data_IF_247841523765
#
_entry.id   IF_247841523765
#
_cell.length_a   1.000
_cell.length_b   1.000
_cell.length_c   1.000
_cell.angle_alpha   90.00
_cell.angle_beta   90.00
_cell.angle_gamma   90.00
#
_symmetry.space_group_name_H-M   'P 1'
#
loop_
_entity.id
_entity.type
_entity.pdbx_description
1 polymer ?
#
# COMPACT_ATOMS: atom_id res chain seq x y z
N UNK A 1 16.35 18.29 -3.83
CA UNK A 1 14.52 17.72 -4.35
C UNK A 1 15.34 17.45 -6.24
N UNK A 2 15.93 18.42 -6.82
CA UNK A 2 16.15 18.02 -7.78
C UNK A 2 16.78 16.43 -8.43
N UNK A 3 17.58 15.98 -7.73
CA UNK A 3 18.36 14.76 -7.95
C UNK A 3 17.27 13.94 -7.62
N UNK A 4 16.34 13.81 -6.68
CA UNK A 4 15.28 12.55 -6.56
C UNK A 4 14.56 13.24 -7.62
N UNK A 5 13.92 13.86 -8.28
CA UNK A 5 12.96 13.91 -9.32
C UNK A 5 13.44 13.41 -10.49
N UNK A 6 15.20 13.52 -10.77
CA UNK A 6 15.48 13.14 -11.78
C UNK A 6 15.57 11.71 -12.04
N UNK A 7 15.86 11.24 -10.24
CA UNK A 7 16.39 9.37 -10.46
C UNK A 7 14.98 9.15 -10.62
N UNK A 8 13.37 9.74 -10.17
CA UNK A 8 11.89 9.34 -10.48
C UNK A 8 11.61 8.76 -11.48
N UNK A 9 12.30 10.32 -12.96
CA UNK A 9 12.44 10.63 -14.53
C UNK A 9 12.79 9.07 -14.95
N UNK A 10 13.93 9.02 -14.56
CA UNK A 10 14.80 7.69 -14.87
C UNK A 10 14.24 6.22 -14.78
N UNK A 11 13.07 6.42 -13.26
CA UNK A 11 12.79 4.65 -13.09
C UNK A 11 11.00 4.98 -13.61
N UNK A 12 10.68 6.05 -14.25
CA UNK A 12 8.97 6.02 -14.90
C UNK A 12 9.37 5.37 -16.44
N UNK A 13 10.93 5.82 -17.43
CA UNK A 13 11.11 5.48 -18.51
C UNK A 13 11.62 3.63 -18.17
N UNK A 14 12.63 3.38 -17.53
CA UNK A 14 12.98 2.20 -17.09
C UNK A 14 11.83 1.11 -16.72
N UNK A 15 10.58 1.87 -15.97
CA UNK A 15 9.49 1.40 -15.88
C UNK A 15 8.78 0.93 -17.10
N UNK A 16 8.21 2.03 -17.88
CA UNK A 16 7.63 2.08 -19.09
C UNK A 16 8.34 0.94 -20.12
N UNK A 17 10.10 1.08 -20.20
CA UNK A 17 11.04 0.06 -21.26
C UNK A 17 10.79 -1.18 -20.60
N UNK A 18 10.10 -1.71 -19.54
CA UNK A 18 10.29 -2.90 -19.07
C UNK A 18 8.65 -3.27 -19.21
N UNK A 19 7.59 -2.66 -18.72
CA UNK A 19 6.85 -3.23 -19.73
C UNK A 19 5.81 -3.13 -20.90
N UNK A 20 6.71 -2.78 -22.04
CA UNK A 20 6.97 -2.79 -23.65
C UNK A 20 8.07 -4.11 -23.82
N UNK A 21 8.61 -4.05 -23.24
CA UNK A 21 9.43 -5.23 -23.15
C UNK A 21 8.81 -6.55 -22.96
N UNK A 22 7.90 -6.25 -21.90
CA UNK A 22 7.58 -7.54 -20.92
C UNK A 22 6.37 -7.83 -21.85
N UNK A 23 5.49 -6.99 -22.54
CA UNK A 23 4.81 -7.46 -23.51
C UNK A 23 4.64 -7.79 -25.00
N UNK A 24 6.28 -8.12 -25.40
CA UNK A 24 6.76 -8.40 -26.78
C UNK A 24 7.20 -9.63 -25.98
N UNK A 25 7.99 -10.03 -24.69
CA UNK A 25 8.40 -11.31 -24.32
C UNK A 25 7.58 -12.24 -24.10
N UNK A 26 6.62 -11.82 -23.42
CA UNK A 26 4.91 -12.51 -22.38
C UNK A 26 4.09 -12.20 -22.94
N UNK A 27 3.48 -12.66 -24.06
CA UNK A 27 2.13 -11.82 -24.66
C UNK A 27 0.62 -12.79 -23.77
N UNK A 28 0.43 -11.11 -23.54
CA UNK A 28 -0.73 -11.70 -22.44
C UNK A 28 -0.56 -11.68 -20.66
N UNK A 29 1.13 -11.26 -20.66
CA UNK A 29 1.45 -11.06 -19.13
C UNK A 29 0.58 -9.43 -19.19
N UNK A 30 0.34 -9.26 -17.43
CA UNK A 30 0.02 -7.90 -16.97
C UNK A 30 1.05 -7.53 -16.16
N UNK A 31 1.84 -6.55 -16.74
CA UNK A 31 2.49 -5.62 -15.45
C UNK A 31 2.39 -4.17 -14.89
N UNK A 32 2.26 -4.21 -13.63
CA UNK A 32 1.89 -3.45 -12.60
C UNK A 32 3.16 -2.64 -12.03
N UNK A 33 2.85 -1.26 -10.99
CA UNK A 33 3.72 -1.08 -10.33
C UNK A 33 2.87 -0.91 -8.99
N UNK A 34 3.96 -1.10 -7.87
CA UNK A 34 3.80 -1.08 -6.74
C UNK A 34 3.78 0.43 -5.90
N UNK A 35 2.42 0.66 -5.46
CA UNK A 35 2.30 2.08 -4.82
C UNK A 35 2.04 1.74 -3.43
N UNK A 36 2.82 2.89 -2.48
CA UNK A 36 2.30 3.00 -1.02
C UNK A 36 1.87 3.52 -0.73
N UNK A 37 0.41 2.70 -0.54
CA UNK A 37 -0.92 3.85 -0.52
C UNK A 37 -0.88 3.99 0.93
N UNK A 38 -1.39 5.24 1.14
CA UNK A 38 -2.13 5.68 2.48
C UNK A 38 -2.73 6.66 2.10
N UNK A 39 -4.50 6.14 2.68
CA UNK A 39 -5.44 7.26 2.29
C UNK A 39 -4.99 8.59 3.29
N UNK A 40 -5.16 9.93 2.93
CA UNK A 40 -5.11 11.03 3.53
C UNK A 40 -6.33 12.12 3.46
N UNK A 41 -7.04 12.17 4.86
CA UNK A 41 -8.46 12.58 5.29
C UNK A 41 -7.67 14.33 5.48
N UNK A 42 -8.35 15.53 5.41
CA UNK A 42 -8.81 16.31 5.97
C UNK A 42 -9.01 16.36 7.06
N UNK A 43 -8.43 16.67 8.34
CA UNK A 43 -8.50 17.06 10.10
C UNK A 43 -9.73 18.16 10.53
N UNK A 44 -10.12 18.65 9.29
CA UNK A 44 -11.69 18.97 9.78
C UNK A 44 -12.71 19.70 8.18
N UNK A 45 -13.25 20.32 8.05
CA UNK A 45 -14.39 20.83 6.94
C UNK A 45 -13.95 22.07 6.77
N UNK A 46 -13.08 22.50 7.02
CA UNK A 46 -12.35 23.83 6.77
C UNK A 46 -11.76 23.82 5.34
N UNK A 47 -12.02 24.77 4.50
CA UNK A 47 -11.73 24.72 3.26
C UNK A 47 -10.00 24.98 2.83
N UNK A 48 -9.73 25.09 3.63
CA UNK A 48 -8.13 24.95 3.50
C UNK A 48 -7.44 23.67 4.00
N UNK A 49 -7.83 23.30 4.81
CA UNK A 49 -7.66 21.24 4.94
C UNK A 49 -8.11 20.44 3.81
N UNK A 50 -9.41 20.70 3.65
CA UNK A 50 -9.69 20.06 2.37
C UNK A 50 -9.01 20.44 1.10
N UNK A 51 -8.54 21.84 0.53
CA UNK A 51 -7.08 21.60 -0.12
C UNK A 51 -6.16 21.33 0.13
N UNK A 52 -5.74 21.21 0.90
CA UNK A 52 -4.78 20.92 1.72
C UNK A 52 -4.36 19.75 1.25
N UNK A 53 -5.46 19.12 1.96
CA UNK A 53 -5.85 17.31 1.05
C UNK A 53 -5.32 16.87 0.10
N UNK A 54 -6.46 17.45 -0.77
CA UNK A 54 -6.12 17.30 -2.37
C UNK A 54 -4.69 17.42 -2.59
N UNK A 55 -4.04 18.67 -2.36
CA UNK A 55 -2.87 18.50 -2.85
C UNK A 55 -1.72 17.66 -2.22
N UNK A 56 -1.73 17.28 -1.04
CA UNK A 56 -0.85 16.35 -0.83
C UNK A 56 -2.03 15.03 -1.35
N UNK A 57 -2.24 14.89 -1.55
CA UNK A 57 -2.84 13.62 -2.61
C UNK A 57 -2.23 13.55 -3.66
N UNK A 58 -2.40 14.56 -4.55
CA UNK A 58 -1.68 14.66 -5.63
C UNK A 58 -0.35 14.54 -5.77
N UNK A 59 0.11 14.88 -4.72
CA UNK A 59 1.81 14.95 -4.64
C UNK A 59 2.22 13.51 -4.21
N UNK A 60 1.49 12.80 -3.14
CA UNK A 60 1.64 11.59 -3.21
C UNK A 60 1.72 10.63 -4.42
N UNK A 61 0.20 10.74 -5.19
CA UNK A 61 -0.17 9.74 -6.32
C UNK A 61 0.92 10.30 -7.82
N UNK A 62 1.09 11.31 -7.58
CA UNK A 62 1.98 11.57 -8.78
C UNK A 62 2.75 10.50 -9.42
N UNK A 63 3.43 9.50 -8.76
CA UNK A 63 4.15 8.04 -9.07
C UNK A 63 3.35 7.76 -9.99
N UNK A 64 2.28 7.21 -9.27
CA UNK A 64 1.29 6.35 -9.98
C UNK A 64 0.36 6.84 -11.16
N UNK A 65 0.33 8.37 -11.06
CA UNK A 65 -0.45 9.34 -12.13
C UNK A 65 0.63 9.32 -13.68
N UNK A 66 1.86 8.77 -13.37
CA UNK A 66 2.87 9.20 -14.37
C UNK A 66 2.85 7.99 -15.13
N UNK A 67 2.66 6.29 -14.42
CA UNK A 67 2.77 4.91 -14.54
C UNK A 67 1.50 4.76 -15.35
N UNK A 68 0.72 5.04 -15.13
CA UNK A 68 -0.84 4.40 -15.24
C UNK A 68 -1.53 5.42 -16.66
N UNK A 69 -1.02 6.97 -16.64
CA UNK A 69 -1.45 7.55 -17.40
C UNK A 69 -0.43 7.79 -18.52
N UNK A 70 0.96 7.58 -18.55
CA UNK A 70 2.17 7.65 -19.42
C UNK A 70 2.27 9.34 -19.84
N UNK A 71 2.19 9.41 -18.67
CA UNK A 71 2.19 11.61 -19.06
C UNK A 71 2.27 12.10 -17.53
N UNK A 72 3.15 13.44 -17.21
CA UNK A 72 3.00 14.10 -16.26
C UNK A 72 1.83 15.00 -16.06
N UNK A 73 1.28 14.91 -14.57
CA UNK A 73 0.24 15.90 -14.31
C UNK A 73 0.41 17.01 -14.43
N UNK A 74 -0.43 18.45 -15.01
CA UNK A 74 -0.44 19.66 -15.00
C UNK A 74 0.23 20.60 -14.19
N UNK A 75 -0.59 20.18 -13.27
CA UNK A 75 0.01 21.04 -11.98
C UNK A 75 1.87 20.78 -11.56
N UNK A 76 2.14 19.68 -12.11
CA UNK A 76 3.13 19.09 -11.64
C UNK A 76 5.08 20.15 -12.15
N UNK A 77 4.51 21.18 -13.36
CA UNK A 77 5.12 21.62 -13.86
C UNK A 77 5.56 22.82 -13.04
N UNK A 78 4.49 23.68 -12.37
CA UNK A 78 4.67 24.41 -11.50
C UNK A 78 5.29 24.77 -10.28
N UNK A 79 4.61 22.87 -9.81
CA UNK A 79 5.57 22.62 -8.56
C UNK A 79 7.20 22.46 -8.82
N UNK A 80 7.43 21.95 -10.26
CA UNK A 80 8.75 21.89 -10.16
C UNK A 80 9.78 23.35 -10.76
N UNK A 81 9.20 23.88 -11.24
CA UNK A 81 9.46 25.50 -10.95
C UNK A 81 9.83 25.88 -10.28
N UNK A 82 8.63 26.05 -9.32
CA UNK A 82 8.72 26.60 -7.55
C UNK A 82 9.51 26.30 -6.57
N UNK A 83 9.93 24.69 -7.10
CA UNK A 83 11.03 24.03 -6.42
C UNK A 83 12.92 24.02 -6.70
N UNK A 84 12.86 24.51 -8.09
CA UNK A 84 13.95 24.54 -8.21
C UNK A 84 14.45 23.30 -9.37
N UNK A 85 13.27 22.62 -9.76
CA UNK A 85 13.36 21.39 -10.12
C UNK A 85 13.64 21.49 -11.66
N UNK A 86 14.65 21.20 -12.46
CA UNK A 86 14.28 20.86 -13.67
C UNK A 86 15.35 19.38 -14.17
N UNK A 87 14.29 19.18 -14.74
CA UNK A 87 14.68 17.63 -15.37
C UNK A 87 15.25 17.50 -16.66
N UNK A 88 16.04 16.73 -16.59
CA UNK A 88 16.39 16.38 -18.29
C UNK A 88 15.53 15.17 -18.69
N UNK A 89 14.86 15.18 -20.09
CA UNK A 89 13.76 14.78 -20.46
C UNK A 89 14.48 14.47 -21.74
N UNK A 90 14.77 13.16 -22.13
CA UNK A 90 16.00 12.87 -23.55
C UNK A 90 14.88 13.00 -24.48
N UNK A 91 15.00 13.37 -25.97
CA UNK A 91 14.73 12.78 -27.02
C UNK A 91 13.81 11.31 -26.78
N UNK A 92 12.68 11.33 -27.05
CA UNK A 92 11.61 9.62 -27.04
C UNK A 92 11.07 9.26 -25.55
N UNK A 93 11.91 10.26 -24.58
CA UNK A 93 11.36 10.17 -23.18
C UNK A 93 9.55 10.10 -22.75
N UNK A 94 8.69 10.97 -23.56
CA UNK A 94 7.68 11.03 -23.73
C UNK A 94 7.12 10.18 -24.52
N UNK A 95 7.30 9.95 -25.58
CA UNK A 95 6.84 8.43 -26.19
C UNK A 95 6.97 7.11 -25.18
N UNK A 96 8.12 7.01 -24.66
CA UNK A 96 8.58 6.11 -24.23
C UNK A 96 7.70 5.62 -22.76
N UNK A 97 7.35 6.46 -22.11
CA UNK A 97 6.29 6.63 -20.71
C UNK A 97 5.05 6.46 -21.80
N UNK A 98 4.24 7.12 -22.43
CA UNK A 98 3.18 7.06 -23.08
C UNK A 98 2.58 6.01 -23.50
N UNK A 99 3.59 4.65 -24.43
CA UNK A 99 3.33 3.24 -24.70
C UNK A 99 3.42 2.48 -23.52
N UNK A 100 3.95 2.97 -22.62
CA UNK A 100 4.44 2.29 -21.43
C UNK A 100 3.67 1.91 -20.12
N UNK A 101 2.53 2.10 -20.46
CA UNK A 101 2.09 2.24 -19.03
C UNK A 101 1.32 0.81 -18.67
N UNK A 102 1.13 1.10 -17.27
CA UNK A 102 1.19 -0.22 -16.21
C UNK A 102 -0.55 -0.42 -16.76
N UNK A 103 -0.77 -2.10 -16.70
CA UNK A 103 -1.74 -2.62 -17.42
C UNK A 103 -2.49 -3.37 -15.67
N UNK A 104 -2.01 -2.79 -14.53
CA UNK A 104 -2.91 -2.73 -13.47
C UNK A 104 -1.94 -2.12 -11.88
N UNK A 105 -2.74 -2.02 -11.35
CA UNK A 105 -2.60 -1.08 -9.92
C UNK A 105 -2.06 -1.87 -9.30
N UNK A 106 -1.50 -1.86 -8.30
CA UNK A 106 -0.52 -3.06 -7.20
C UNK A 106 -0.20 -1.82 -5.97
N UNK A 107 -1.11 -2.35 -5.32
CA UNK A 107 -0.35 -0.98 -4.44
C UNK A 107 -0.67 -2.25 -2.24
N UNK A 108 0.14 -1.44 -1.41
CA UNK A 108 0.11 -1.45 -0.11
C UNK A 108 -0.64 -0.81 0.43
N UNK A 109 -1.23 -1.24 1.68
CA UNK A 109 -2.17 -0.45 2.33
C UNK A 109 -1.83 -0.80 3.99
N UNK A 110 -1.48 0.23 5.15
CA UNK A 110 -1.82 -0.35 6.39
C UNK A 110 -2.61 0.51 6.72
N UNK A 111 -2.52 2.25 6.97
CA UNK A 111 -3.44 3.04 7.52
C UNK A 111 -3.53 4.40 6.52
N UNK A 112 -4.79 5.00 7.43
CA UNK A 112 -4.57 6.06 7.00
C UNK A 112 -3.95 7.41 8.04
N UNK A 113 -4.32 8.59 7.28
CA UNK A 113 -3.32 9.60 8.20
C UNK A 113 -4.51 10.92 7.85
N UNK A 114 -4.33 12.21 8.64
CA UNK A 114 -4.67 13.13 8.56
C UNK A 114 -3.64 14.65 8.58
N UNK A 115 -4.26 15.67 7.29
CA UNK A 115 -3.70 16.99 7.36
C UNK A 115 -4.58 18.17 7.14
N UNK A 116 -4.24 19.22 7.99
CA UNK A 116 -4.35 20.64 7.82
C UNK A 116 -3.37 21.21 6.72
N UNK A 117 -4.42 22.52 6.49
CA UNK A 117 -3.40 23.51 5.70
C UNK A 117 -1.83 23.97 5.95
N UNK A 118 -1.92 23.57 7.83
CA UNK A 118 -0.29 23.77 7.77
C UNK A 118 0.34 22.32 7.69
N UNK A 119 0.14 21.47 7.34
CA UNK A 119 0.87 20.24 7.19
C UNK A 119 1.91 20.15 5.81
N UNK A 120 3.24 20.03 6.98
CA UNK A 120 4.05 19.89 5.57
C UNK A 120 4.31 18.41 4.82
N UNK A 121 4.33 18.05 3.65
CA UNK A 121 4.82 17.09 3.00
C UNK A 121 6.66 17.07 3.07
N UNK A 122 6.62 16.09 3.92
CA UNK A 122 7.95 15.51 4.13
C UNK A 122 8.38 14.59 2.99
N UNK A 123 8.70 14.09 2.46
CA UNK A 123 9.36 13.46 1.25
C UNK A 123 9.60 12.05 1.65
N UNK A 124 9.51 11.68 2.67
CA UNK A 124 10.30 10.26 3.36
C UNK A 124 8.95 9.31 4.61
N UNK A 125 8.07 10.65 4.93
CA UNK A 125 6.97 10.55 6.18
C UNK A 125 5.62 10.87 6.05
N UNK A 126 4.76 10.30 5.39
CA UNK A 126 3.30 10.85 5.64
C UNK A 126 3.01 10.61 7.17
N UNK A 127 3.59 12.12 7.76
CA UNK A 127 4.23 11.95 9.47
C UNK A 127 2.70 12.84 9.85
N UNK A 128 1.33 12.83 9.71
CA UNK A 128 0.30 13.51 9.74
C UNK A 128 -0.48 13.38 10.68
N UNK A 129 -1.04 14.14 11.40
CA UNK A 129 -1.84 14.32 12.38
C UNK A 129 -2.75 12.56 12.90
N UNK A 130 -2.76 12.16 14.07
CA UNK A 130 -3.51 11.19 14.10
C UNK A 130 -5.07 11.26 14.26
N UNK A 131 -5.51 10.30 13.38
CA UNK A 131 -7.32 10.46 13.22
C UNK A 131 -7.81 10.15 14.63
N UNK A 132 -8.41 11.43 15.38
CA UNK A 132 -8.93 11.04 16.86
C UNK A 132 -9.98 9.68 16.98
N UNK A 133 -10.59 9.53 15.39
CA UNK A 133 -11.95 8.80 15.59
C UNK A 133 -11.20 7.07 15.03
N UNK A 134 -10.14 7.03 15.02
CA UNK A 134 -9.11 5.42 14.80
C UNK A 134 -8.81 4.63 16.04
N UNK A 135 -8.54 3.67 16.36
CA UNK A 135 -7.38 3.20 17.15
C UNK A 135 -6.21 2.89 16.65
N UNK A 136 -5.31 3.07 17.30
CA UNK A 136 -3.85 2.78 16.85
C UNK A 136 -3.03 1.33 17.39
N UNK A 137 -2.70 1.16 16.56
CA UNK A 137 -1.51 -0.27 16.89
C UNK A 137 -0.18 0.75 18.48
N UNK A 138 0.38 -0.62 18.67
CA UNK A 138 1.84 0.37 19.52
C UNK A 138 2.91 0.75 18.89
N UNK A 139 2.75 0.73 17.50
CA UNK A 139 3.77 1.26 16.85
C UNK A 139 3.04 2.69 16.01
N UNK A 140 1.80 3.53 16.66
CA UNK A 140 0.55 4.56 16.06
C UNK A 140 0.66 4.47 15.12
N UNK A 141 0.22 3.45 14.36
CA UNK A 141 -0.04 3.24 12.79
C UNK A 141 -1.78 3.06 13.29
N UNK A 142 -2.84 4.10 12.65
CA UNK A 142 -3.93 3.84 12.90
C UNK A 142 -4.43 2.68 12.20
N UNK A 143 -5.44 1.89 12.58
CA UNK A 143 -6.31 0.63 11.93
C UNK A 143 -7.68 1.16 11.06
N UNK A 144 -7.48 0.83 9.96
CA UNK A 144 -8.71 1.73 8.74
C UNK A 144 -9.17 0.61 7.83
N UNK A 145 -10.04 -0.48 8.40
CA UNK A 145 -10.69 -0.96 6.96
C UNK A 145 -11.05 -0.18 6.05
N UNK A 146 -11.90 1.09 6.70
CA UNK A 146 -12.73 1.72 5.62
C UNK A 146 -11.85 2.59 4.71
N UNK A 147 -10.86 3.33 5.32
CA UNK A 147 -9.37 3.58 4.07
C UNK A 147 -8.87 2.53 2.97
N UNK A 148 -9.09 1.19 3.22
CA UNK A 148 -8.78 0.12 2.30
C UNK A 148 -9.97 0.47 0.81
N UNK A 149 -11.16 0.22 1.57
CA UNK A 149 -12.14 0.65 0.67
C UNK A 149 -12.07 2.14 -0.06
N UNK A 150 -12.10 2.79 0.80
CA UNK A 150 -12.17 4.34 0.15
C UNK A 150 -10.64 4.82 -1.04
N UNK A 151 -9.22 3.93 -1.05
CA UNK A 151 -8.75 3.61 -1.75
C UNK A 151 -8.46 2.84 -2.84
N UNK A 152 -9.34 1.88 -2.74
CA UNK A 152 -9.96 1.13 -3.94
C UNK A 152 -10.43 1.85 -5.07
N UNK A 153 -11.67 2.67 -4.17
CA UNK A 153 -12.69 3.52 -5.18
C UNK A 153 -11.99 4.57 -5.71
N UNK A 154 -11.04 5.27 -4.60
CA UNK A 154 -10.14 6.22 -5.28
C UNK A 154 -9.27 6.28 -6.71
N UNK A 155 -8.35 4.45 -6.94
CA UNK A 155 -7.58 4.52 -7.42
C UNK A 155 -8.75 3.69 -8.78
N UNK A 156 -10.07 3.45 -8.62
CA UNK A 156 -10.72 2.83 -9.71
C UNK A 156 -11.27 3.82 -10.42
N UNK A 157 -11.85 5.12 -9.98
CA UNK A 157 -12.52 6.23 -10.45
C UNK A 157 -11.43 7.56 -10.92
N UNK A 158 -9.97 6.90 -10.93
CA UNK A 158 -9.18 7.94 -10.79
C UNK A 158 -8.54 7.20 -12.57
N UNK A 159 -8.20 6.01 -12.48
CA UNK A 159 -7.45 5.30 -13.44
C UNK A 159 -8.58 4.01 -14.33
N UNK A 160 -9.18 3.40 -13.44
CA UNK A 160 -10.38 2.31 -14.43
C UNK A 160 -8.86 1.12 -14.97
N UNK A 161 -8.31 0.91 -14.05
CA UNK A 161 -6.99 0.20 -13.81
C UNK A 161 -7.40 -0.89 -13.05
N UNK A 162 -7.50 -2.00 -13.04
CA UNK A 162 -7.72 -3.74 -12.48
C UNK A 162 -6.61 -3.37 -10.89
N UNK A 163 -7.26 -3.70 -10.14
CA UNK A 163 -6.67 -2.96 -8.10
C UNK A 163 -6.03 -4.71 -8.19
N UNK A 164 -4.69 -4.48 -7.71
CA UNK A 164 -3.97 -5.64 -6.82
C UNK A 164 -3.62 -5.31 -5.41
N UNK A 165 -3.92 -5.88 -4.18
CA UNK A 165 -3.83 -5.45 -2.83
C UNK A 165 -1.94 -6.82 -2.82
N UNK A 166 -1.04 -6.03 -2.61
CA UNK A 166 0.11 -6.96 -2.82
C UNK A 166 0.88 -6.62 -1.07
N UNK A 167 0.27 -5.96 -0.56
CA UNK A 167 0.48 -5.91 0.90
C UNK A 167 -0.55 -5.07 1.70
N UNK A 168 -0.73 -6.30 2.45
CA UNK A 168 -1.67 -5.59 3.70
C UNK A 168 -1.61 -6.36 4.62
N UNK A 169 -1.88 -6.00 6.35
CA UNK A 169 -1.21 -6.62 7.12
C UNK A 169 -1.13 -6.20 8.81
N UNK A 170 -1.31 -6.89 9.89
CA UNK A 170 -0.91 -6.22 11.04
C UNK A 170 0.37 -7.25 12.18
N UNK A 171 1.35 -5.96 11.89
CA UNK A 171 2.45 -6.58 12.42
C UNK A 171 2.26 -6.06 14.07
N UNK A 172 2.48 -7.40 14.83
CA UNK A 172 2.11 -6.95 16.31
C UNK A 172 3.83 -7.51 17.18
N UNK A 173 3.40 -7.45 18.53
CA UNK A 173 4.36 -8.81 19.20
C UNK A 173 3.40 -10.16 19.41
N UNK A 174 4.21 -10.80 18.79
CA UNK A 174 3.86 -12.25 19.23
C UNK A 174 3.96 -13.03 20.61
N UNK A 175 3.79 -13.53 21.57
CA UNK A 175 3.60 -13.95 22.28
C UNK A 175 3.41 -15.65 22.34
N UNK A 176 4.39 -16.02 22.10
CA UNK A 176 4.67 -17.91 22.44
C UNK A 176 4.13 -18.40 23.44
N UNK A 177 3.53 -19.66 23.88
CA UNK A 177 3.41 -20.79 24.78
C UNK A 177 4.33 -21.33 24.43
N UNK A 178 4.69 -22.14 25.61
CA UNK A 178 5.77 -23.26 25.80
C UNK A 178 6.27 -24.35 24.36
N UNK A 179 4.69 -24.36 23.50
CA UNK A 179 4.93 -24.86 22.09
C UNK A 179 5.16 -24.22 21.34
N UNK A 180 5.36 -23.04 21.34
CA UNK A 180 5.62 -21.85 20.31
C UNK A 180 4.02 -21.99 19.98
N UNK A 181 3.00 -22.04 20.02
CA UNK A 181 1.53 -21.53 19.71
C UNK A 181 1.48 -20.20 20.06
N UNK A 182 0.68 -19.76 18.86
CA UNK A 182 0.47 -18.27 19.12
C UNK A 182 -1.11 -17.75 18.81
N UNK A 183 -1.70 -17.67 19.94
CA UNK A 183 -3.01 -17.12 19.64
C UNK A 183 -3.03 -15.70 19.54
N UNK A 184 -2.92 -15.56 18.56
CA UNK A 184 -3.22 -14.22 17.39
C UNK A 184 -4.13 -13.75 16.60
N UNK A 185 -5.30 -13.63 17.46
CA UNK A 185 -6.69 -13.03 17.57
C UNK A 185 -7.34 -12.00 16.83
N UNK A 186 -5.98 -10.70 17.29
CA UNK A 186 -6.07 -9.42 16.85
C UNK A 186 -5.75 -9.55 15.51
N UNK A 187 -4.72 -10.39 14.67
CA UNK A 187 -4.33 -10.68 13.32
C UNK A 187 -5.47 -10.70 13.13
N UNK A 188 -6.31 -11.51 13.12
CA UNK A 188 -7.61 -12.75 12.51
C UNK A 188 -8.93 -11.44 12.01
N UNK A 189 -8.38 -10.54 13.55
CA UNK A 189 -9.52 -9.43 13.63
C UNK A 189 -9.18 -8.24 12.56
N UNK A 190 -8.04 -8.28 12.67
CA UNK A 190 -8.05 -7.01 11.87
C UNK A 190 -8.13 -7.21 10.13
N UNK A 191 -7.40 -8.60 10.00
CA UNK A 191 -7.65 -8.96 8.68
C UNK A 191 -9.55 -9.45 8.39
N UNK A 192 -10.35 -9.59 8.98
CA UNK A 192 -11.26 -9.68 8.97
C UNK A 192 -11.85 -8.31 8.67
N UNK A 193 -12.00 -7.42 8.85
CA UNK A 193 -12.54 -6.41 8.70
C UNK A 193 -12.16 -5.49 7.37
N UNK A 194 -10.39 -6.01 7.41
CA UNK A 194 -9.76 -5.38 6.12
C UNK A 194 -10.59 -6.05 4.90
N UNK A 195 -10.92 -7.15 5.13
CA UNK A 195 -11.43 -8.44 4.32
C UNK A 195 -12.86 -7.90 3.93
N UNK A 196 -13.50 -7.46 4.68
CA UNK A 196 -14.83 -7.19 5.04
C UNK A 196 -15.28 -5.40 3.78
N UNK A 197 -14.16 -5.10 4.48
CA UNK A 197 -13.83 -3.49 3.03
C UNK A 197 -13.69 -4.14 1.63
N UNK A 198 -12.75 -5.20 1.79
CA UNK A 198 -12.65 -5.30 0.56
C UNK A 198 -14.24 -5.87 -0.39
N UNK A 199 -14.40 -6.93 0.23
CA UNK A 199 -15.75 -7.20 -0.19
C UNK A 199 -16.82 -6.79 -0.34
N UNK A 200 -17.14 -5.42 0.54
CA UNK A 200 -17.94 -4.61 -0.11
C UNK A 200 -17.27 -3.61 -1.16
N UNK A 201 -16.15 -2.88 -1.66
CA UNK A 201 -15.31 -2.51 -2.74
C UNK A 201 -15.62 -3.50 -4.15
N UNK A 202 -15.50 -4.73 -3.78
CA UNK A 202 -16.43 -5.28 -5.08
C UNK A 202 -17.66 -5.56 -4.93
N UNK A 203 -18.20 -5.77 -4.10
CA UNK A 203 -19.88 -6.56 -4.22
C UNK A 203 -20.92 -5.27 -4.41
N UNK A 204 -21.05 -3.88 -3.68
CA UNK A 204 -21.44 -2.80 -3.21
C UNK A 204 -20.73 -1.32 -4.70
N UNK A 205 -19.62 -1.82 -4.43
CA UNK A 205 -19.04 -0.67 -5.56
C UNK A 205 -18.50 -1.12 -6.71
N UNK A 206 -18.51 -2.31 -6.83
CA UNK A 206 -18.28 -2.96 -8.26
C UNK A 206 -16.84 -2.76 -8.84
N UNK A 207 -15.71 -2.64 -7.71
CA UNK A 207 -14.53 -2.22 -8.37
C UNK A 207 -13.91 -3.83 -8.87
N UNK A 208 -13.29 -3.89 -9.41
CA UNK A 208 -12.63 -5.31 -10.24
C UNK A 208 -11.32 -5.55 -9.57
N UNK A 209 -10.86 -6.05 -8.32
CA UNK A 209 -9.83 -6.34 -7.44
C UNK A 209 -9.47 -7.95 -7.95
N UNK A 210 -7.83 -7.83 -8.39
CA UNK A 210 -7.09 -8.88 -9.22
C UNK A 210 -7.13 -9.70 -7.54
N UNK A 211 -7.20 -9.51 -6.51
CA UNK A 211 -6.38 -10.29 -5.18
C UNK A 211 -6.15 -9.56 -4.12
N UNK A 212 -5.51 -10.43 -3.26
CA UNK A 212 -4.87 -9.56 -2.17
C UNK A 212 -3.94 -10.86 -2.03
N UNK A 213 -2.44 -10.02 -1.56
CA UNK A 213 -1.43 -10.85 -0.66
C UNK A 213 -1.52 -10.26 0.62
N UNK A 214 -1.30 -11.43 1.64
CA UNK A 214 -1.00 -11.10 3.21
C UNK A 214 0.68 -10.54 3.12
N UNK A 215 0.46 -9.39 4.15
CA UNK A 215 2.10 -9.12 4.54
C UNK A 215 2.16 -9.90 5.91
N UNK A 216 2.49 -10.65 6.57
CA UNK A 216 3.56 -11.62 5.61
C UNK A 216 2.97 -13.03 5.68
N UNK A 217 3.63 -13.78 4.89
CA UNK A 217 3.05 -15.27 5.01
C UNK A 217 3.87 -16.25 5.85
N UNK A 218 5.15 -15.93 6.49
CA UNK A 218 5.81 -16.03 7.40
C UNK A 218 6.82 -14.93 8.29
N UNK A 219 6.84 -15.09 9.33
CA UNK A 219 7.61 -13.76 10.05
C UNK A 219 9.44 -13.49 9.52
N UNK A 220 9.26 -12.62 9.47
CA UNK A 220 10.84 -11.62 8.92
C UNK A 220 11.20 -10.87 9.56
N UNK A 221 12.37 -10.45 9.30
CA UNK A 221 12.51 -8.95 9.92
C UNK A 221 12.11 -7.79 8.94
N UNK A 222 11.36 -6.82 10.41
CA UNK A 222 10.93 -6.00 10.02
C UNK A 222 11.99 -4.87 9.28
N UNK A 223 11.34 -4.43 7.92
CA UNK A 223 12.28 -3.57 6.88
C UNK A 223 12.47 -1.85 7.81
N UNK A 224 11.43 -1.59 8.53
CA UNK A 224 11.19 -0.06 9.09
C UNK A 224 12.16 0.17 10.24
N UNK A 225 12.09 -0.90 10.96
CA UNK A 225 12.78 -1.38 12.53
C UNK A 225 13.73 -2.62 12.42
N UNK A 226 13.94 -2.82 11.75
CA UNK A 226 15.07 -4.35 11.93
C UNK A 226 14.79 -5.01 12.85
N UNK A 227 13.82 -5.10 13.52
CA UNK A 227 12.94 -6.19 14.45
C UNK A 227 12.44 -7.39 13.99
N UNK A 228 12.71 -8.79 14.78
CA UNK A 228 11.60 -9.80 14.57
C UNK A 228 11.12 -9.55 15.62
N UNK A 229 10.95 -8.61 16.39
CA UNK A 229 10.07 -8.54 17.85
C UNK A 229 8.56 -7.99 17.50
N UNK A 230 8.55 -7.30 15.91
CA UNK A 230 7.32 -6.56 14.99
C UNK A 230 6.92 -7.97 14.21
N UNK A 231 5.88 -8.73 14.51
CA UNK A 231 5.66 -10.10 13.53
C UNK A 231 4.69 -10.19 12.77
N UNK A 232 4.60 -10.31 11.99
CA UNK A 232 3.65 -10.33 10.31
C UNK A 232 2.60 -11.38 10.39
N UNK A 233 4.03 -12.61 10.05
CA UNK A 233 3.29 -13.94 9.47
C UNK A 233 2.56 -14.12 10.31
N UNK A 234 1.74 -15.44 9.68
CA UNK A 234 0.52 -16.45 10.04
C UNK A 234 1.79 -17.95 10.27
N UNK A 235 2.86 -17.77 10.25
CA UNK A 235 3.88 -18.47 10.53
C UNK A 235 4.99 -18.22 11.15
N UNK A 236 4.96 -19.09 12.57
CA UNK A 236 5.89 -18.10 13.96
C UNK A 236 7.36 -18.53 13.49
N UNK A 237 7.91 -17.67 13.93
CA UNK A 237 9.75 -18.08 13.35
C UNK A 237 10.46 -18.10 14.48
N UNK A 238 10.74 -18.82 15.43
CA UNK A 238 11.71 -19.17 16.41
C UNK A 238 13.43 -18.41 16.27
N UNK A 239 12.63 -16.94 16.56
CA UNK A 239 14.02 -15.89 15.91
C UNK A 239 13.93 -14.71 17.07
N UNK A 240 14.88 -14.63 17.77
CA UNK A 240 14.70 -12.86 18.73
C UNK A 240 15.18 -11.87 17.76
N UNK A 241 15.42 -10.94 18.43
CA UNK A 241 15.86 -9.52 17.65
C UNK A 241 17.66 -9.52 17.41
N UNK A 242 17.88 -10.33 18.61
CA UNK A 242 19.79 -10.83 17.95
C UNK A 242 20.11 -11.86 17.62
N UNK A 243 18.53 -12.77 16.25
CA UNK A 243 19.04 -13.64 15.08
C UNK A 243 19.00 -14.79 16.43
N UNK A 244 19.16 -15.21 17.58
CA UNK A 244 18.91 -16.26 18.46
C UNK A 244 17.35 -16.79 18.37
N UNK A 245 17.88 -18.29 18.04
CA UNK A 245 16.52 -18.85 18.29
C UNK A 245 16.37 -20.21 17.27
N UNK A 246 15.83 -21.49 17.50
CA UNK A 246 16.09 -22.57 16.49
C UNK A 246 15.89 -22.73 15.16
N UNK A 247 15.55 -20.96 14.71
CA UNK A 247 14.07 -20.88 13.48
C UNK A 247 13.31 -22.06 12.68
N UNK A 248 12.49 -22.79 14.07
CA UNK A 248 12.06 -23.94 13.87
C UNK A 248 10.36 -22.89 13.18
N UNK A 249 9.50 -23.19 12.12
CA UNK A 249 8.37 -22.56 11.81
C UNK A 249 7.15 -23.34 12.33
N UNK A 250 6.23 -22.66 13.17
CA UNK A 250 4.78 -23.29 13.83
C UNK A 250 4.05 -22.20 13.50
N UNK A 251 3.11 -22.76 12.72
CA UNK A 251 1.60 -22.36 12.16
C UNK A 251 1.00 -21.67 13.27
N UNK A 252 0.57 -20.57 13.38
CA UNK A 252 -0.23 -19.49 14.37
C UNK A 252 -1.53 -19.80 14.04
N UNK A 253 -2.60 -19.30 15.17
CA UNK A 253 -4.10 -19.44 14.95
C UNK A 253 -4.59 -18.95 13.95
N UNK A 254 -3.79 -17.72 13.39
CA UNK A 254 -4.06 -17.04 12.08
C UNK A 254 -4.01 -18.26 10.82
N UNK A 255 -2.42 -18.69 10.84
CA UNK A 255 -2.67 -19.31 9.64
C UNK A 255 -4.42 -20.67 9.78
N UNK A 256 -4.64 -21.25 10.76
CA UNK A 256 -5.57 -22.05 10.88
C UNK A 256 -7.19 -21.26 10.02
N UNK A 257 -7.32 -19.92 10.06
CA UNK A 257 -8.27 -19.14 10.04
C UNK A 257 -8.01 -18.70 8.82
N UNK A 258 -6.81 -18.32 7.99
CA UNK A 258 -6.79 -17.98 6.85
C UNK A 258 -6.78 -19.49 5.85
N UNK A 259 -6.38 -20.46 6.42
CA UNK A 259 -6.40 -21.67 5.42
C UNK A 259 -7.85 -22.09 5.32
N UNK A 260 -8.86 -22.00 6.42
CA UNK A 260 -10.25 -22.06 6.45
C UNK A 260 -11.06 -21.19 5.35
N UNK A 261 -10.44 -19.52 5.45
CA UNK A 261 -11.00 -18.82 4.63
C UNK A 261 -11.18 -19.08 3.45
N UNK A 262 -9.48 -19.39 2.82
CA UNK A 262 -9.37 -19.16 1.24
C UNK A 262 -10.25 -20.75 0.80
N UNK A 263 -10.33 -21.98 1.55
CA UNK A 263 -11.07 -22.96 1.17
C UNK A 263 -12.33 -22.70 1.05
N UNK A 264 -13.11 -22.00 2.11
CA UNK A 264 -14.27 -21.64 2.04
C UNK A 264 -14.99 -20.63 1.19
N UNK A 265 -14.11 -20.02 1.10
CA UNK A 265 -14.46 -18.70 0.00
C UNK A 265 -15.34 -17.43 0.92
N UNK A 266 -16.04 -16.72 0.75
CA UNK A 266 -16.98 -15.45 1.18
C UNK A 266 -18.34 -16.24 2.37
N UNK A 267 -17.97 -17.52 2.71
CA UNK A 267 -19.18 -18.71 2.90
C UNK A 267 -18.60 -18.77 4.42
N UNK A 268 -17.39 -18.34 4.68
CA UNK A 268 -16.85 -18.47 6.51
C UNK A 268 -17.90 -17.30 7.06
N UNK A 269 -18.67 -16.90 7.43
CA UNK A 269 -19.46 -15.74 8.27
C UNK A 269 -18.29 -14.97 8.72
N UNK A 270 -18.20 -13.74 7.94
CA UNK A 270 -16.87 -12.55 8.65
C UNK A 270 -17.58 -12.50 10.24
N UNK A 271 -18.67 -12.44 11.00
CA UNK A 271 -19.15 -11.98 12.17
C UNK A 271 -19.55 -13.61 12.93
N UNK A 272 -18.63 -14.45 12.79
CA UNK A 272 -18.75 -15.86 14.04
C UNK A 272 -17.66 -15.68 15.12
#
# INVERSE_FOLDING_TARGET
MAATYQCAHHMFVASALAVKLGHEMMPGALFGAMYAASPVYARTCRPQDVFAQMTIRRRTLFYIDVMARGEYPVWQADFFKDNGVELVIEPGDKEILSQGTIDYISFSMYRSTTCTADSELKMNVLSFDPNPYLEATPWGWTIDPLGLRYVLNEFWDRYQLPLFIVENGLGMADEPDEDFWVEDDYRINYLKDHFKAIKDAVELDGIPVLGYTMWGGIDLVSLSTGEMKKRYGWVYVDMDDKGKGSLKRYPKKSFYWMKDFMKNGSRTPLNS
#
